data_IF_487487869400
#
_entry.id   IF_487487869400
#
_cell.length_a   1.000
_cell.length_b   1.000
_cell.length_c   1.000
_cell.angle_alpha   90.00
_cell.angle_beta   90.00
_cell.angle_gamma   90.00
#
_symmetry.space_group_name_H-M   'P 1'
#
loop_
_entity.id
_entity.type
_entity.pdbx_description
1 polymer ?
#
# COMPACT_ATOMS: atom_id res chain seq x y z
N UNK A 1 12.72 -22.36 35.73
CA UNK A 1 13.40 -21.54 34.56
C UNK A 1 13.13 -21.53 33.60
N UNK A 2 12.49 -21.03 33.31
CA UNK A 2 12.31 -20.76 31.26
C UNK A 2 12.98 -20.39 30.43
N UNK A 3 13.48 -21.25 29.86
CA UNK A 3 15.26 -20.58 28.78
C UNK A 3 13.83 -19.56 27.92
N UNK A 4 14.90 -18.41 27.87
CA UNK A 4 14.58 -17.08 26.84
C UNK A 4 15.20 -18.04 25.78
N UNK A 5 14.43 -18.71 25.05
CA UNK A 5 15.37 -18.97 23.79
C UNK A 5 14.79 -18.14 22.75
N UNK A 6 16.03 -17.38 22.54
CA UNK A 6 16.08 -16.05 21.24
C UNK A 6 15.74 -16.55 19.88
N UNK A 7 13.98 -16.58 19.58
CA UNK A 7 13.74 -16.49 18.41
C UNK A 7 15.02 -16.05 17.18
N UNK A 8 15.34 -16.68 16.67
CA UNK A 8 16.15 -16.37 15.39
C UNK A 8 15.31 -16.78 13.54
N UNK A 9 14.19 -16.63 13.87
CA UNK A 9 13.77 -16.83 12.72
C UNK A 9 12.30 -15.91 12.39
N UNK A 10 11.67 -15.33 11.48
CA UNK A 10 10.39 -14.81 11.34
C UNK A 10 9.49 -15.62 10.72
N UNK A 11 8.28 -15.77 11.47
CA UNK A 11 7.54 -16.63 10.87
C UNK A 11 6.13 -15.43 9.90
N UNK A 12 5.72 -16.04 8.77
CA UNK A 12 5.12 -14.83 8.10
C UNK A 12 4.13 -16.03 7.39
N UNK A 13 3.01 -16.19 8.77
CA UNK A 13 1.69 -17.19 7.93
C UNK A 13 0.23 -16.26 7.37
N UNK A 14 0.42 -16.72 6.09
CA UNK A 14 -1.19 -16.44 5.44
C UNK A 14 -2.16 -17.14 5.53
N UNK A 15 -3.35 -17.07 5.06
CA UNK A 15 -3.91 -18.11 5.18
C UNK A 15 -4.46 -18.10 3.92
N UNK A 16 -4.55 -18.97 2.95
CA UNK A 16 -4.75 -18.94 1.18
C UNK A 16 -5.53 -17.65 0.79
N UNK A 17 -7.14 -18.28 1.53
CA UNK A 17 -8.47 -17.76 1.14
C UNK A 17 -7.88 -16.18 1.09
N UNK A 18 -6.81 -15.16 1.35
CA UNK A 18 -6.09 -13.96 1.12
C UNK A 18 -5.28 -13.82 0.35
N UNK A 19 -5.02 -15.13 -0.69
CA UNK A 19 -4.66 -14.72 -1.82
C UNK A 19 -5.76 -14.75 -2.65
N UNK A 20 -6.79 -15.35 -2.78
CA UNK A 20 -7.77 -14.89 -4.07
C UNK A 20 -8.17 -13.96 -4.42
N UNK A 21 -8.19 -13.66 -5.85
CA UNK A 21 -8.48 -12.17 -6.52
C UNK A 21 -9.11 -12.01 -6.11
N UNK A 22 -9.36 -10.50 -5.84
CA UNK A 22 -10.55 -9.84 -5.51
C UNK A 22 -9.91 -8.10 -6.60
N UNK A 23 -10.62 -7.40 -6.96
CA UNK A 23 -10.40 -6.06 -6.81
C UNK A 23 -10.80 -5.90 -5.19
N UNK A 24 -9.68 -5.39 -4.39
CA UNK A 24 -9.09 -5.10 -3.41
C UNK A 24 -8.44 -3.60 -3.08
N UNK A 25 -9.41 -2.64 -2.30
CA UNK A 25 -8.50 -0.88 -2.00
C UNK A 25 -7.44 -2.18 -0.70
N UNK A 26 -6.39 -1.27 -0.42
CA UNK A 26 -5.54 -1.81 0.43
C UNK A 26 -4.57 -0.27 0.89
N UNK A 27 -3.81 -0.18 2.22
CA UNK A 27 -3.68 0.98 3.14
C UNK A 27 -2.03 0.72 3.52
N UNK A 28 -1.32 0.77 2.84
CA UNK A 28 0.38 1.31 3.42
C UNK A 28 0.20 1.81 4.26
N UNK A 29 0.45 1.42 5.90
CA UNK A 29 0.88 2.10 6.96
C UNK A 29 2.59 1.72 6.71
N UNK A 30 3.80 2.76 7.02
CA UNK A 30 4.74 3.22 7.66
C UNK A 30 5.46 3.66 8.52
N UNK A 31 5.74 2.97 9.90
CA UNK A 31 6.09 3.64 10.98
C UNK A 31 7.56 3.72 11.46
N UNK A 32 7.74 4.66 11.46
CA UNK A 32 9.16 5.01 11.52
C UNK A 32 9.51 5.75 13.09
N UNK A 33 10.16 5.36 13.71
CA UNK A 33 10.48 5.78 15.03
C UNK A 33 11.74 6.23 15.36
N UNK A 34 12.06 7.33 15.03
CA UNK A 34 13.61 8.54 14.95
C UNK A 34 13.51 9.24 16.41
N UNK A 35 14.55 9.46 17.01
CA UNK A 35 14.87 10.49 18.32
C UNK A 35 13.42 10.98 18.86
N UNK A 36 13.25 9.68 19.25
CA UNK A 36 11.42 9.36 20.22
C UNK A 36 10.50 10.42 19.19
N UNK A 37 10.65 10.22 18.47
CA UNK A 37 9.31 10.56 17.26
C UNK A 37 9.17 9.86 16.48
N UNK A 38 7.14 9.72 16.54
CA UNK A 38 6.68 9.08 15.63
C UNK A 38 6.21 9.01 14.48
N UNK A 39 6.67 9.26 13.29
CA UNK A 39 6.03 9.34 12.09
C UNK A 39 5.50 8.30 11.25
N UNK A 40 4.07 8.39 10.88
CA UNK A 40 3.43 7.73 10.29
C UNK A 40 3.17 8.24 8.77
N UNK A 41 3.16 7.37 7.82
CA UNK A 41 2.90 7.78 6.73
C UNK A 41 2.31 6.67 5.90
N UNK A 42 1.01 7.05 4.73
CA UNK A 42 0.28 6.33 4.22
C UNK A 42 0.13 6.42 2.90
N UNK A 43 0.42 5.11 2.34
CA UNK A 43 -0.40 4.64 0.66
C UNK A 43 -1.20 4.12 0.72
N UNK A 44 -2.06 4.81 -0.66
CA UNK A 44 -3.22 3.89 -0.38
C UNK A 44 -3.61 3.66 -2.10
N UNK A 45 -3.91 2.58 -2.39
CA UNK A 45 -3.65 1.57 -3.76
C UNK A 45 -5.11 0.61 -3.98
N UNK A 46 -5.36 0.45 -4.79
CA UNK A 46 -6.00 -0.83 -5.21
C UNK A 46 -4.94 -1.87 -6.00
N UNK A 47 -5.86 -2.70 -5.67
CA UNK A 47 -5.41 -4.50 -6.77
C UNK A 47 -6.72 -4.90 -7.47
N UNK A 48 -6.15 -5.95 -8.48
CA UNK A 48 -6.94 -6.38 -9.04
C UNK A 48 -7.19 -7.30 -10.20
N UNK A 49 -6.49 -8.53 -10.31
CA UNK A 49 -6.40 -8.82 -11.80
C UNK A 49 -6.86 -10.13 -12.06
N UNK A 50 -8.35 -10.33 -13.11
CA UNK A 50 -9.33 -11.60 -13.33
C UNK A 50 -7.83 -12.89 -14.21
N UNK A 51 -6.89 -11.99 -14.41
CA UNK A 51 -6.24 -12.86 -15.62
C UNK A 51 -5.37 -13.96 -14.61
N UNK A 52 -5.02 -14.02 -13.02
CA UNK A 52 -4.59 -15.23 -12.37
C UNK A 52 -5.28 -15.22 -11.01
N UNK A 53 -5.14 -16.44 -10.37
CA UNK A 53 -6.05 -16.82 -9.21
C UNK A 53 -5.07 -15.82 -8.01
N UNK A 54 -4.05 -15.80 -8.14
CA UNK A 54 -3.73 -15.22 -6.79
C UNK A 54 -2.71 -14.15 -7.19
N UNK A 55 -1.88 -13.42 -8.60
CA UNK A 55 -1.41 -12.62 -9.07
C UNK A 55 -2.51 -11.30 -8.58
N UNK A 56 -1.24 -10.66 -7.69
CA UNK A 56 -1.57 -9.53 -6.94
C UNK A 56 -2.68 -9.23 -6.23
N UNK A 57 -2.40 -10.12 -5.07
CA UNK A 57 -2.60 -10.66 -3.78
C UNK A 57 -1.64 -9.21 -3.32
N UNK A 58 -2.75 -8.52 -1.90
CA UNK A 58 -1.82 -8.09 -1.13
C UNK A 58 -0.18 -8.02 -1.07
N UNK A 59 -0.03 -9.24 -0.31
CA UNK A 59 1.53 -9.42 -0.12
C UNK A 59 2.31 -8.78 -1.46
N UNK A 60 2.10 -9.41 -2.72
CA UNK A 60 2.41 -9.21 -4.18
C UNK A 60 2.63 -7.86 -4.25
N UNK A 61 2.00 -7.40 -3.67
CA UNK A 61 1.26 -5.94 -4.07
C UNK A 61 2.28 -4.84 -3.31
N UNK A 62 2.29 -5.06 -1.94
CA UNK A 62 3.04 -4.42 -1.14
C UNK A 62 4.80 -4.81 -1.13
N UNK A 63 5.16 -5.53 -1.37
CA UNK A 63 6.50 -6.00 -1.84
C UNK A 63 6.96 -5.68 -3.22
N UNK A 64 6.04 -5.24 -3.76
CA UNK A 64 6.23 -4.37 -5.57
C UNK A 64 6.51 -2.71 -5.06
N UNK A 65 5.80 -2.29 -3.92
CA UNK A 65 5.96 -1.05 -3.02
C UNK A 65 7.19 -0.81 -2.89
N UNK A 66 7.71 -1.59 -2.03
CA UNK A 66 9.28 -2.25 -1.36
C UNK A 66 10.51 -1.81 -1.97
N UNK A 67 10.20 -2.41 -3.31
CA UNK A 67 11.41 -2.25 -4.29
C UNK A 67 12.17 -1.17 -5.22
N UNK A 68 13.67 -1.67 -5.14
CA UNK A 68 14.27 -0.46 -5.98
C UNK A 68 13.59 -0.80 -7.57
N UNK A 69 12.64 -1.15 -8.40
CA UNK A 69 12.36 -1.08 -9.92
C UNK A 69 12.36 -0.26 -10.23
N UNK A 70 13.22 0.36 -11.09
CA UNK A 70 13.31 1.79 -11.53
C UNK A 70 11.93 2.04 -12.47
N UNK A 71 11.58 1.25 -13.50
CA UNK A 71 10.70 1.05 -14.59
C UNK A 71 9.34 0.99 -14.09
N UNK A 72 9.18 0.32 -12.59
CA UNK A 72 8.43 -0.01 -12.01
C UNK A 72 6.78 1.03 -11.89
N UNK A 73 5.50 1.12 -12.03
CA UNK A 73 4.77 1.78 -11.77
C UNK A 73 4.30 1.48 -9.85
N UNK A 74 4.88 -0.06 -9.71
CA UNK A 74 4.42 -0.26 -8.24
C UNK A 74 4.92 -0.09 -7.04
N UNK A 75 6.25 0.60 -7.30
CA UNK A 75 7.34 0.91 -6.34
C UNK A 75 6.85 2.34 -5.31
N UNK A 76 6.05 3.00 -5.46
CA UNK A 76 5.06 4.71 -4.96
C UNK A 76 5.63 4.26 -3.74
N UNK A 77 5.97 3.56 -2.77
CA UNK A 77 6.31 3.41 -1.14
C UNK A 77 7.79 4.08 -1.63
N UNK A 78 8.78 3.31 -2.11
CA UNK A 78 9.78 3.40 -2.31
C UNK A 78 10.33 4.55 -2.81
N UNK A 79 9.76 5.08 -3.85
CA UNK A 79 9.84 6.75 -4.49
C UNK A 79 9.84 8.13 -3.51
N UNK A 80 8.65 7.67 -3.22
CA UNK A 80 8.03 8.51 -2.00
C UNK A 80 9.32 9.07 -1.07
N UNK A 81 9.89 7.48 -0.10
CA UNK A 81 10.91 7.96 0.72
C UNK A 81 12.42 8.33 -0.13
N UNK A 82 12.26 7.46 -1.37
CA UNK A 82 14.22 8.17 -1.84
C UNK A 82 13.40 9.51 -2.35
N UNK A 83 12.40 10.01 -2.72
CA UNK A 83 12.43 11.86 -3.08
C UNK A 83 12.96 12.45 -1.49
N UNK A 84 11.96 11.95 -0.16
CA UNK A 84 12.58 12.97 1.16
C UNK A 84 13.47 12.61 1.41
N UNK A 85 13.98 11.28 1.40
CA UNK A 85 15.44 11.32 2.29
C UNK A 85 16.63 11.65 1.24
N UNK A 86 16.31 11.82 -0.32
CA UNK A 86 17.71 12.43 -1.11
C UNK A 86 16.89 13.23 -1.58
N UNK A 87 16.78 14.62 -1.03
CA UNK A 87 16.18 16.16 -1.23
C UNK A 87 17.04 16.43 -1.92
N UNK A 88 18.50 16.21 -2.74
CA UNK A 88 19.02 16.84 -3.60
C UNK A 88 19.69 16.18 -4.57
N UNK A 89 18.91 15.55 -4.76
CA UNK A 89 19.04 14.26 -5.85
C UNK A 89 18.80 14.94 -7.40
N UNK A 90 19.73 15.27 -8.01
CA UNK A 90 19.60 16.28 -9.67
C UNK A 90 18.94 15.63 -10.32
N UNK A 91 19.17 14.13 -10.65
CA UNK A 91 18.26 13.43 -11.79
C UNK A 91 17.50 12.34 -11.18
N UNK A 92 16.32 12.55 -10.91
CA UNK A 92 15.00 11.72 -10.50
C UNK A 92 15.23 10.19 -11.12
N UNK A 93 15.66 10.06 -12.36
CA UNK A 93 15.89 9.20 -13.50
C UNK A 93 16.56 8.26 -13.92
N UNK A 94 18.06 9.02 -12.56
CA UNK A 94 19.36 7.94 -12.32
C UNK A 94 19.26 6.55 -11.68
N UNK A 95 19.76 5.22 -12.23
CA UNK A 95 19.90 4.92 -10.94
C UNK A 95 20.29 5.17 -9.68
N UNK A 96 19.78 4.31 -8.76
CA UNK A 96 20.00 4.83 -6.89
C UNK A 96 21.77 4.25 -7.16
N UNK A 97 22.01 5.17 -6.82
CA UNK A 97 23.68 4.61 -6.13
C UNK A 97 23.90 3.57 -4.91
N UNK A 98 24.38 3.20 -4.75
CA UNK A 98 25.12 2.37 -3.31
C UNK A 98 24.53 2.92 -2.34
N UNK A 99 25.45 3.79 -2.04
CA UNK A 99 24.87 4.48 -0.47
C UNK A 99 23.53 5.39 -0.66
N UNK A 100 23.24 5.66 -1.76
CA UNK A 100 21.57 6.11 -1.87
C UNK A 100 20.67 4.95 -1.41
N UNK A 101 20.73 3.93 -1.48
CA UNK A 101 20.18 2.54 -1.63
C UNK A 101 20.42 2.11 0.12
N UNK A 102 21.48 2.65 0.16
CA UNK A 102 21.37 1.93 1.71
C UNK A 102 21.08 2.77 2.57
N UNK A 103 21.03 3.75 2.15
CA UNK A 103 19.89 4.87 2.87
C UNK A 103 18.32 5.07 3.06
N UNK A 104 17.84 4.24 1.83
CA UNK A 104 16.40 4.25 1.56
C UNK A 104 16.25 2.90 2.89
N UNK A 105 16.91 1.89 2.66
CA UNK A 105 16.97 0.43 2.75
C UNK A 105 17.28 0.72 4.42
N UNK A 106 17.94 1.22 5.16
CA UNK A 106 18.02 1.61 6.14
C UNK A 106 16.92 2.28 7.09
N UNK A 107 16.10 3.04 6.39
CA UNK A 107 15.12 3.96 6.84
C UNK A 107 13.84 2.66 7.03
N UNK A 108 13.83 1.85 5.93
CA UNK A 108 12.79 1.10 6.04
C UNK A 108 12.82 -0.31 7.08
N UNK A 109 14.34 -0.89 7.49
CA UNK A 109 14.81 -1.54 8.54
C UNK A 109 14.51 -0.83 9.99
N UNK A 110 14.27 0.54 10.35
CA UNK A 110 14.23 1.06 11.50
C UNK A 110 12.35 1.40 11.35
N UNK A 111 11.67 0.73 10.32
CA UNK A 111 10.27 1.30 10.12
C UNK A 111 9.24 0.04 10.50
N UNK A 112 7.79 -0.05 10.84
CA UNK A 112 6.79 -1.04 11.10
C UNK A 112 6.26 -0.75 10.20
N UNK A 113 6.14 -1.79 8.96
CA UNK A 113 5.68 -1.77 7.61
C UNK A 113 3.99 -2.75 8.16
N UNK A 114 3.19 -1.99 7.69
CA UNK A 114 1.77 -2.85 8.00
C UNK A 114 0.79 -2.53 6.43
N UNK A 115 0.00 -3.59 6.12
CA UNK A 115 -0.62 -3.51 5.32
C UNK A 115 -1.98 -3.86 5.56
N UNK A 116 -3.52 -2.77 4.87
CA UNK A 116 -4.55 -3.28 5.35
C UNK A 116 -5.43 -3.21 4.09
N UNK A 117 -6.11 -4.31 3.60
CA UNK A 117 -6.61 -4.78 2.60
C UNK A 117 -7.75 -5.44 2.68
N UNK A 118 -8.66 -4.40 1.94
CA UNK A 118 -10.41 -4.39 1.89
C UNK A 118 -10.66 -4.88 0.79
N UNK A 119 -10.63 -6.30 0.65
CA UNK A 119 -11.55 -7.04 -0.61
C UNK A 119 -12.67 -6.75 -0.96
N UNK A 120 -12.99 -5.92 -1.64
CA UNK A 120 -14.50 -5.16 -1.99
C UNK A 120 -15.25 -5.68 -3.21
N UNK A 121 -14.85 -6.56 -4.20
CA UNK A 121 -15.49 -7.41 -5.50
C UNK A 121 -14.52 -8.78 -6.06
N UNK A 122 -15.20 -9.62 -5.49
CA UNK A 122 -14.74 -10.91 -6.04
C UNK A 122 -14.67 -11.15 -7.56
N UNK A 123 -14.36 -11.82 -7.98
CA UNK A 123 -14.32 -12.42 -9.67
C UNK A 123 -13.98 -13.48 -10.15
N UNK A 124 -14.33 -14.65 -10.80
CA UNK A 124 -13.42 -15.95 -11.48
C UNK A 124 -12.20 -15.33 -11.90
N UNK A 125 -11.42 -16.59 -12.13
CA UNK A 125 -10.52 -16.75 -13.08
C UNK A 125 -11.29 -16.28 -15.02
N UNK A 126 -10.56 -15.72 -15.34
CA UNK A 126 -11.17 -15.10 -16.88
C UNK A 126 -12.19 -14.85 -16.73
N UNK A 127 -12.76 -13.83 -15.67
CA UNK A 127 -14.01 -13.08 -15.12
C UNK A 127 -14.45 -12.26 -16.88
N UNK A 128 -15.37 -12.35 -17.39
CA UNK A 128 -15.46 -11.30 -18.33
C UNK A 128 -14.95 -10.27 -18.40
N UNK A 129 -14.47 -9.67 -19.39
CA UNK A 129 -13.83 -7.97 -19.37
C UNK A 129 -14.61 -7.34 -18.99
N UNK A 130 -16.16 -6.53 -19.71
CA UNK A 130 -16.96 -5.98 -19.03
C UNK A 130 -17.19 -5.70 -17.83
N UNK A 131 -17.85 -6.85 -17.12
CA UNK A 131 -18.13 -6.84 -15.78
C UNK A 131 -16.49 -6.31 -14.77
N UNK A 132 -15.40 -7.17 -15.44
CA UNK A 132 -14.07 -6.48 -14.77
C UNK A 132 -14.01 -5.37 -14.72
N UNK A 133 -13.94 -4.22 -15.80
CA UNK A 133 -13.88 -3.35 -15.80
C UNK A 133 -14.82 -2.41 -15.05
N UNK A 134 -16.31 -2.97 -15.08
CA UNK A 134 -17.29 -1.91 -14.22
C UNK A 134 -17.03 -2.53 -12.84
N UNK A 135 -16.28 -2.98 -12.40
CA UNK A 135 -15.97 -3.58 -10.71
C UNK A 135 -14.78 -2.67 -10.77
N UNK A 136 -13.97 -2.49 -11.37
CA UNK A 136 -13.08 -1.31 -11.48
C UNK A 136 -13.04 -0.33 -11.15
N UNK A 137 -14.00 0.18 -11.81
CA UNK A 137 -14.64 1.72 -12.04
C UNK A 137 -15.10 2.37 -10.64
N UNK A 138 -15.48 1.03 -9.84
CA UNK A 138 -16.39 1.15 -8.61
C UNK A 138 -15.24 1.36 -7.68
N UNK A 139 -14.45 0.55 -7.55
CA UNK A 139 -13.29 0.44 -6.61
C UNK A 139 -12.24 1.48 -6.76
N UNK A 140 -12.22 2.55 -8.06
CA UNK A 140 -10.89 3.51 -8.39
C UNK A 140 -11.63 4.29 -7.63
N UNK A 141 -13.26 4.49 -7.79
CA UNK A 141 -13.86 5.59 -7.13
C UNK A 141 -13.73 5.51 -5.46
N UNK A 142 -13.98 4.24 -4.96
CA UNK A 142 -13.82 4.17 -3.48
C UNK A 142 -12.29 4.60 -3.30
N UNK A 143 -11.23 3.93 -3.92
CA UNK A 143 -9.91 4.18 -3.53
C UNK A 143 -9.55 6.02 -3.65
N UNK A 144 -10.34 6.70 -4.70
CA UNK A 144 -10.44 8.10 -4.55
C UNK A 144 -10.85 8.87 -2.90
N UNK A 145 -12.34 7.76 -2.71
CA UNK A 145 -13.09 8.37 -1.15
C UNK A 145 -12.15 8.28 -0.41
N UNK A 146 -12.02 7.19 -0.22
CA UNK A 146 -10.26 6.88 0.76
C UNK A 146 -9.20 7.74 0.75
N UNK A 147 -8.47 8.32 0.03
CA UNK A 147 -7.51 8.98 -0.60
C UNK A 147 -8.03 10.24 0.40
N UNK A 148 -9.05 10.80 -0.11
CA UNK A 148 -9.95 12.07 0.06
C UNK A 148 -9.83 12.23 1.94
N UNK A 149 -10.11 10.99 2.43
CA UNK A 149 -10.73 11.35 3.70
C UNK A 149 -9.56 11.20 4.57
N UNK A 150 -8.77 10.16 4.28
CA UNK A 150 -7.12 10.14 4.85
C UNK A 150 -6.35 12.36 4.48
N UNK A 151 -6.56 12.52 3.29
CA UNK A 151 -6.22 13.72 3.16
C UNK A 151 -6.49 14.76 4.10
N UNK A 152 -7.88 14.79 4.44
CA UNK A 152 -8.75 15.60 5.17
C UNK A 152 -8.69 15.39 6.32
N UNK A 153 -8.11 14.30 6.88
CA UNK A 153 -7.36 14.01 8.27
C UNK A 153 -6.32 14.48 8.69
N UNK A 154 -5.69 15.14 7.91
CA UNK A 154 -4.27 15.98 7.99
C UNK A 154 -3.26 14.48 8.13
N UNK A 155 -3.44 13.18 8.06
CA UNK A 155 -2.61 12.22 7.61
C UNK A 155 -1.29 12.37 6.91
N UNK A 156 -0.03 11.93 6.91
CA UNK A 156 0.94 12.03 5.91
C UNK A 156 0.84 11.07 4.39
N UNK A 157 0.14 11.56 3.34
CA UNK A 157 0.08 10.35 2.04
C UNK A 157 1.08 10.48 1.20
N UNK A 158 1.81 9.43 1.13
CA UNK A 158 2.60 8.50 -0.12
C UNK A 158 1.88 8.93 -1.23
N UNK A 159 0.74 8.90 -1.61
CA UNK A 159 -0.06 9.18 -3.21
C UNK A 159 0.57 10.16 -4.04
N UNK A 160 1.33 9.88 -5.03
CA UNK A 160 1.83 10.66 -6.09
C UNK A 160 0.73 11.89 -5.99
N UNK A 161 -0.63 11.12 -6.60
CA UNK A 161 -1.42 11.79 -7.04
C UNK A 161 -2.48 11.87 -6.41
N UNK A 162 -2.71 13.11 -5.92
CA UNK A 162 -4.44 13.58 -5.47
C UNK A 162 -5.61 13.47 -6.38
N UNK A 163 -6.71 12.91 -6.03
CA UNK A 163 -7.84 12.60 -6.72
C UNK A 163 -8.51 14.55 -6.50
N UNK A 164 -9.16 14.82 -8.00
CA UNK A 164 -9.52 16.14 -8.04
C UNK A 164 -11.05 16.33 -7.56
N UNK A 165 -11.81 14.84 -8.43
CA UNK A 165 -12.88 14.53 -8.24
C UNK A 165 -13.52 13.70 -7.93
N UNK A 166 -13.99 13.63 -6.52
CA UNK A 166 -14.56 12.08 -5.95
C UNK A 166 -16.21 12.38 -5.82
N UNK A 167 -16.41 11.56 -6.27
CA UNK A 167 -18.21 10.80 -6.00
C UNK A 167 -18.33 11.10 -4.49
N UNK A 168 -19.35 11.77 -4.11
CA UNK A 168 -19.82 11.93 -2.32
C UNK A 168 -20.35 10.63 -2.07
N UNK A 169 -21.23 9.92 -2.96
CA UNK A 169 -21.77 8.49 -2.86
C UNK A 169 -20.93 7.24 -2.24
N UNK A 170 -20.91 6.93 -1.32
CA UNK A 170 -20.28 5.52 -0.79
C UNK A 170 -20.65 4.41 -1.26
N UNK A 171 -20.26 3.62 -2.27
CA UNK A 171 -20.76 2.26 -2.20
C UNK A 171 -20.80 1.54 -1.19
N UNK A 172 -19.19 1.27 -0.84
CA UNK A 172 -18.88 0.02 0.02
C UNK A 172 -18.43 1.04 1.79
N UNK A 173 -20.04 0.72 2.10
CA UNK A 173 -20.09 1.65 3.28
C UNK A 173 -19.63 0.80 4.11
N UNK A 174 -19.64 0.02 4.54
CA UNK A 174 -19.38 -1.26 5.61
C UNK A 174 -17.51 -0.76 6.18
N UNK A 175 -16.74 -1.19 4.43
CA UNK A 175 -15.42 -0.86 4.77
C UNK A 175 -15.16 0.29 4.88
N UNK A 176 -15.65 1.19 3.90
CA UNK A 176 -15.23 2.67 4.56
C UNK A 176 -15.72 2.89 6.42
N UNK A 177 -16.57 2.57 6.57
CA UNK A 177 -16.67 2.66 8.10
C UNK A 177 -15.74 1.87 9.19
N UNK A 178 -15.35 0.65 8.52
CA UNK A 178 -13.94 -0.31 9.03
C UNK A 178 -13.05 0.84 8.82
N UNK A 179 -12.85 1.15 7.51
CA UNK A 179 -11.24 2.11 7.25
C UNK A 179 -11.36 3.34 8.42
N UNK A 180 -12.59 4.30 8.51
CA UNK A 180 -12.31 5.35 9.38
C UNK A 180 -12.54 5.15 11.36
N UNK A 181 -13.11 3.71 11.48
CA UNK A 181 -12.70 3.03 12.80
C UNK A 181 -10.84 2.70 12.92
N UNK A 182 -10.61 2.09 12.31
CA UNK A 182 -9.31 1.45 12.15
C UNK A 182 -7.89 2.74 11.99
N UNK A 183 -8.29 3.91 11.40
CA UNK A 183 -7.31 5.11 11.07
C UNK A 183 -7.66 6.16 12.02
N UNK A 184 -9.05 6.31 12.50
CA UNK A 184 -9.09 7.07 13.44
C UNK A 184 -9.45 8.42 12.87
N UNK A 185 -10.23 8.07 11.75
CA UNK A 185 -10.53 9.15 11.08
C UNK A 185 -11.85 9.80 10.64
#
# INVERSE_FOLDING_TARGET
>A
MSNNVKENYILLEIEGKHLESAYSVYIIEVNNKENNKESKYYYIGQTGDSQYITARSPLRRLMGHLTDIKSSTQNQVFKYFAKELLKNRKNANEPYSGEEKQKIESFFVKSKIKMYSFPLKKFSYNANKQDHREKRKQVIEFEKQVIKLFKESGKILMNKNMPSNVNETIQFVEEYNEIKRLFNL
#
